data_IF_991160963327
#
_entry.id   IF_991160963327
#
_cell.length_a   1.000
_cell.length_b   1.000
_cell.length_c   1.000
_cell.angle_alpha   90.00
_cell.angle_beta   90.00
_cell.angle_gamma   90.00
#
_symmetry.space_group_name_H-M   'P 1'
#
loop_
_entity.id
_entity.type
_entity.pdbx_description
1 polymer ?
#
# COMPACT_ATOMS: atom_id res chain seq x y z
N UNK A 1 -14.46 6.30 -6.55
CA UNK A 1 -12.81 6.13 -5.83
C UNK A 1 -11.85 6.34 -6.98
N UNK A 2 -11.94 7.73 -7.43
CA UNK A 2 -10.78 8.45 -8.25
C UNK A 2 -9.67 9.36 -7.90
N UNK A 3 -8.99 8.70 -7.54
CA UNK A 3 -8.30 9.93 -6.80
C UNK A 3 -6.57 9.77 -8.33
N UNK A 4 -6.71 11.48 -8.38
CA UNK A 4 -5.61 12.19 -9.52
C UNK A 4 -4.44 12.47 -8.74
N UNK A 5 -3.38 11.88 -9.22
CA UNK A 5 -2.19 12.48 -8.26
C UNK A 5 -2.05 13.66 -8.91
N UNK A 6 -2.10 14.46 -8.80
CA UNK A 6 -1.63 15.79 -9.11
C UNK A 6 -0.15 16.70 -8.42
N UNK A 7 0.94 15.93 -8.40
CA UNK A 7 2.08 16.44 -7.92
C UNK A 7 2.88 16.05 -9.14
N UNK A 8 4.21 17.18 -9.69
CA UNK A 8 4.55 16.86 -10.50
C UNK A 8 5.65 15.85 -10.32
N UNK A 9 5.95 14.44 -11.13
CA UNK A 9 6.54 14.05 -11.32
C UNK A 9 8.30 14.41 -11.46
N UNK A 10 9.14 14.25 -10.00
CA UNK A 10 10.45 14.84 -10.51
C UNK A 10 11.30 13.84 -10.80
N UNK A 11 11.93 14.07 -11.90
CA UNK A 11 12.82 13.19 -12.78
C UNK A 11 14.40 13.65 -12.70
N UNK A 12 14.92 12.48 -11.53
CA UNK A 12 16.40 13.07 -11.23
C UNK A 12 17.28 11.90 -11.61
N UNK A 13 18.44 12.18 -12.59
CA UNK A 13 19.46 10.90 -12.78
C UNK A 13 18.71 9.51 -13.30
N UNK A 14 17.58 9.62 -13.98
CA UNK A 14 17.05 8.45 -14.80
C UNK A 14 16.39 7.91 -13.62
N UNK A 15 15.90 8.72 -12.37
CA UNK A 15 14.77 7.94 -11.81
C UNK A 15 13.71 9.21 -11.06
N UNK A 16 12.69 8.17 -11.60
CA UNK A 16 11.42 9.06 -11.25
C UNK A 16 10.98 8.93 -9.79
N UNK A 17 10.82 9.83 -8.90
CA UNK A 17 9.89 9.93 -7.42
C UNK A 17 8.64 10.14 -7.58
N UNK A 18 8.00 9.33 -7.09
CA UNK A 18 6.39 9.14 -6.99
C UNK A 18 5.67 9.45 -5.61
N UNK A 19 5.40 9.98 -5.08
CA UNK A 19 4.85 10.36 -3.62
C UNK A 19 3.32 9.55 -3.71
N UNK A 20 3.29 8.52 -3.13
CA UNK A 20 1.67 7.61 -2.65
C UNK A 20 1.61 8.19 -1.49
N UNK A 21 0.44 8.47 -1.24
CA UNK A 21 -0.22 8.28 -0.05
C UNK A 21 -1.32 7.28 0.21
N UNK A 22 -0.93 6.54 1.03
CA UNK A 22 -2.13 5.52 1.25
C UNK A 22 -3.04 5.33 2.43
N UNK A 23 -4.26 5.22 2.86
CA UNK A 23 -4.89 5.09 3.76
C UNK A 23 -5.18 3.34 3.75
N UNK A 24 -5.23 2.84 4.96
CA UNK A 24 -5.60 1.68 5.40
C UNK A 24 -6.63 1.83 6.46
N UNK A 25 -7.88 1.49 5.98
CA UNK A 25 -9.11 1.45 6.94
C UNK A 25 -9.27 -0.38 7.23
N UNK A 26 -8.60 -0.95 9.08
CA UNK A 26 -8.64 -1.72 9.22
C UNK A 26 -9.72 -2.40 10.33
N UNK A 27 -10.53 -3.32 9.86
CA UNK A 27 -11.25 -4.24 10.45
C UNK A 27 -11.30 -5.13 11.67
N UNK A 28 -11.32 -4.92 12.82
CA UNK A 28 -10.68 -6.26 13.55
C UNK A 28 -12.32 -7.79 13.70
N UNK A 29 -11.48 -8.56 13.00
CA UNK A 29 -12.88 -9.47 13.24
C UNK A 29 -12.01 -10.90 14.28
N UNK A 30 -11.16 -10.97 14.47
CA UNK A 30 -10.68 -11.90 15.50
C UNK A 30 -9.42 -11.33 16.20
N UNK A 31 -9.32 -10.19 16.67
CA UNK A 31 -7.80 -9.85 17.12
C UNK A 31 -7.65 -9.91 18.72
N UNK A 32 -7.08 -10.69 18.91
CA UNK A 32 -6.88 -10.73 20.77
C UNK A 32 -5.73 -9.79 20.92
N UNK A 33 -4.87 -8.91 20.17
CA UNK A 33 -4.17 -7.64 20.66
C UNK A 33 -4.45 -6.65 19.91
N UNK A 34 -4.30 -4.83 20.20
CA UNK A 34 -4.66 -4.08 19.49
C UNK A 34 -3.33 -3.87 18.34
N UNK A 35 -2.37 -4.27 18.13
CA UNK A 35 -1.68 -3.97 17.68
C UNK A 35 -1.90 -4.35 16.08
N UNK A 36 -1.68 -3.81 15.11
CA UNK A 36 -2.10 -3.81 13.61
C UNK A 36 -0.29 -3.70 13.04
N UNK A 37 -0.54 -4.93 12.30
CA UNK A 37 1.36 -4.99 11.77
C UNK A 37 0.52 -5.25 10.32
N UNK A 38 0.35 -4.93 8.93
CA UNK A 38 0.22 -5.03 7.78
C UNK A 38 1.80 -4.93 6.80
N UNK A 39 1.92 -6.29 6.25
CA UNK A 39 2.97 -5.75 5.43
C UNK A 39 2.31 -5.76 3.73
N UNK A 40 2.94 -5.10 2.96
CA UNK A 40 2.12 -4.87 1.88
C UNK A 40 3.14 -4.82 0.69
N UNK A 41 3.22 -4.66 -0.83
CA UNK A 41 3.91 -4.45 -1.59
C UNK A 41 3.07 -3.71 -2.63
N UNK A 42 4.13 -2.89 -3.11
CA UNK A 42 3.61 -1.93 -4.44
C UNK A 42 4.22 -2.79 -5.80
N UNK A 43 4.06 -3.24 -6.77
CA UNK A 43 4.39 -3.93 -7.84
C UNK A 43 4.15 -2.89 -8.84
N UNK A 44 4.93 -2.53 -10.08
CA UNK A 44 4.47 -2.16 -10.89
C UNK A 44 4.69 -2.98 -12.29
N UNK A 45 3.81 -3.11 -13.10
CA UNK A 45 3.13 -3.77 -14.06
C UNK A 45 3.40 -2.92 -15.57
N UNK A 46 4.12 -3.40 -16.59
CA UNK A 46 4.08 -2.68 -17.75
C UNK A 46 3.07 -3.19 -18.61
N UNK A 47 2.82 -1.64 -19.42
CA UNK A 47 1.51 -2.13 -20.66
C UNK A 47 1.67 -3.45 -21.39
N UNK A 48 2.53 -4.35 -21.24
CA UNK A 48 2.65 -5.75 -22.33
C UNK A 48 2.01 -6.89 -20.28
N UNK A 49 1.83 -5.63 -19.85
CA UNK A 49 1.36 -7.27 -18.18
C UNK A 49 3.03 -7.62 -17.87
N UNK A 50 3.63 -7.17 -17.51
CA UNK A 50 5.13 -7.73 -17.35
C UNK A 50 5.54 -7.18 -16.19
N UNK A 51 5.67 -8.12 -15.55
CA UNK A 51 6.24 -7.52 -14.04
C UNK A 51 7.59 -6.50 -14.07
N UNK A 52 7.67 -5.53 -13.66
CA UNK A 52 9.03 -4.23 -13.94
C UNK A 52 9.91 -4.33 -12.45
N UNK A 53 8.59 -4.41 -12.12
CA UNK A 53 9.77 -3.64 -10.27
C UNK A 53 8.65 -4.48 -9.01
N UNK A 54 9.04 -4.36 -7.93
CA UNK A 54 8.46 -5.25 -6.77
C UNK A 54 8.81 -4.21 -5.28
N UNK A 55 8.37 -3.61 -4.84
CA UNK A 55 8.75 -2.58 -3.44
C UNK A 55 8.45 -3.21 -2.30
N UNK A 56 8.45 -3.38 -1.37
CA UNK A 56 7.86 -3.93 -0.07
C UNK A 56 8.06 -3.32 1.29
N UNK A 57 6.70 -2.83 1.73
CA UNK A 57 6.28 -2.03 3.05
C UNK A 57 6.02 -2.78 3.97
N UNK A 58 5.78 -1.84 5.30
CA UNK A 58 4.73 -2.67 5.98
C UNK A 58 4.49 -1.09 6.48
N UNK A 59 3.13 -1.16 7.59
CA UNK A 59 2.57 -0.39 8.14
C UNK A 59 2.05 -0.88 9.50
N UNK A 60 2.38 -0.23 10.57
CA UNK A 60 1.78 -0.51 12.26
C UNK A 60 1.18 0.60 12.56
N UNK A 61 0.46 -0.01 13.74
CA UNK A 61 -0.30 1.34 14.55
C UNK A 61 -1.00 0.01 15.54
N UNK A 62 -2.37 1.10 16.20
CA UNK A 62 -3.26 -0.02 17.24
C UNK A 62 -4.44 0.29 16.91
N UNK A 63 -5.53 -0.91 17.05
CA UNK A 63 -6.85 -0.55 17.05
C UNK A 63 -7.30 0.40 18.05
N UNK A 64 -8.73 1.34 17.32
CA UNK A 64 -9.27 1.96 18.61
C UNK A 64 -9.97 0.66 19.44
N UNK A 65 -10.40 1.55 20.45
CA UNK A 65 -11.21 0.42 21.38
C UNK A 65 -12.59 1.11 21.36
N UNK A 66 -13.69 0.84 21.68
CA UNK A 66 -14.94 1.33 21.99
C UNK A 66 -14.99 2.12 23.24
N UNK A 67 -15.67 2.68 23.87
CA UNK A 67 -15.12 2.79 25.49
C UNK A 67 -16.34 1.88 26.18
N UNK A 68 -17.54 1.87 25.29
CA UNK A 68 -18.89 1.08 25.54
C UNK A 68 -18.55 -0.53 25.84
N UNK A 69 -18.38 -0.75 24.35
CA UNK A 69 -17.81 -2.08 25.09
C UNK A 69 -16.88 -2.75 24.97
N UNK A 70 -15.33 -2.30 25.25
CA UNK A 70 -14.61 -2.56 25.29
C UNK A 70 -13.80 -3.29 24.12
N UNK A 71 -14.81 -3.30 23.34
CA UNK A 71 -14.37 -3.88 21.68
C UNK A 71 -13.30 -3.33 21.27
N UNK A 72 -12.24 -3.95 20.25
CA UNK A 72 -11.40 -3.14 19.11
C UNK A 72 -12.53 -2.93 17.91
N UNK A 73 -12.01 -1.80 17.72
CA UNK A 73 -13.17 -0.66 16.36
C UNK A 73 -12.58 -0.47 14.82
N UNK A 74 -12.77 -0.61 14.12
CA UNK A 74 -12.29 -0.24 12.74
C UNK A 74 -11.04 1.48 12.88
N UNK A 75 -10.29 1.22 12.33
CA UNK A 75 -8.69 1.66 12.53
C UNK A 75 -7.85 2.02 11.13
N UNK A 76 -8.11 3.56 11.05
CA UNK A 76 -7.37 4.13 10.14
C UNK A 76 -6.02 4.11 10.59
N UNK A 77 -5.10 3.85 9.29
CA UNK A 77 -3.34 4.24 9.39
C UNK A 77 -3.44 4.65 8.08
N UNK A 78 -2.30 5.88 7.92
CA UNK A 78 -1.93 6.52 7.11
C UNK A 78 -0.54 6.26 6.56
N UNK A 79 0.12 6.06 5.51
CA UNK A 79 1.34 6.27 5.23
C UNK A 79 1.82 6.60 3.56
N UNK A 80 2.72 7.77 3.75
CA UNK A 80 3.31 8.26 2.78
C UNK A 80 4.05 7.79 2.32
N UNK A 81 4.88 7.14 1.12
CA UNK A 81 5.65 6.43 0.81
C UNK A 81 5.64 7.30 -1.20
N UNK A 82 7.29 7.35 -0.62
CA UNK A 82 8.70 7.93 -1.49
C UNK A 82 8.75 6.38 -2.31
N UNK A 83 8.29 6.32 -3.41
CA UNK A 83 8.56 5.72 -4.71
C UNK A 83 9.43 5.20 -5.20
N UNK A 84 9.98 4.95 -5.68
CA UNK A 84 11.47 5.44 -6.52
C UNK A 84 10.90 4.06 -8.32
N UNK A 85 11.27 4.99 -8.90
CA UNK A 85 11.11 4.47 -10.63
C UNK A 85 12.56 4.32 -11.39
N UNK A 86 12.83 3.58 -11.49
CA UNK A 86 13.98 3.28 -12.77
C UNK A 86 13.08 3.76 -13.79
N UNK A 87 13.62 4.94 -14.47
CA UNK A 87 13.14 5.85 -15.52
C UNK A 87 14.25 5.73 -16.15
N UNK A 88 13.84 5.28 -17.80
CA UNK A 88 14.67 4.98 -18.73
C UNK A 88 14.30 5.91 -20.31
N UNK A 89 14.86 6.95 -19.93
CA UNK A 89 14.50 7.96 -21.29
C UNK A 89 13.41 7.77 -22.58
N UNK A 90 13.33 6.29 -22.99
CA UNK A 90 12.76 5.87 -23.65
C UNK A 90 11.44 5.61 -23.18
N UNK A 91 11.13 5.78 -21.87
CA UNK A 91 9.50 4.66 -21.25
C UNK A 91 8.95 5.66 -21.13
N UNK A 92 7.81 5.78 -21.58
CA UNK A 92 6.50 6.48 -20.99
C UNK A 92 5.86 6.14 -19.96
N UNK A 93 6.41 6.04 -18.63
CA UNK A 93 5.52 5.92 -17.46
C UNK A 93 4.47 5.87 -17.20
N UNK A 94 3.59 6.46 -18.37
CA UNK A 94 2.32 6.91 -18.45
C UNK A 94 1.24 5.68 -18.71
N UNK A 95 1.85 4.73 -19.43
CA UNK A 95 1.07 3.39 -19.45
C UNK A 95 1.33 2.35 -18.41
N UNK A 96 2.53 2.94 -17.42
CA UNK A 96 2.32 1.36 -16.16
C UNK A 96 1.25 1.82 -15.18
N UNK A 97 0.85 0.02 -14.70
CA UNK A 97 0.28 0.15 -13.82
C UNK A 97 0.79 0.25 -12.26
N UNK A 98 0.38 1.19 -11.49
CA UNK A 98 1.11 0.76 -9.89
C UNK A 98 -0.30 -0.70 -9.65
N UNK A 99 0.30 -1.63 -8.31
CA UNK A 99 -0.97 -2.74 -8.43
C UNK A 99 -0.18 -2.61 -6.64
N UNK A 100 -1.07 -2.53 -5.37
CA UNK A 100 -0.97 -1.96 -3.69
C UNK A 100 -1.18 -4.32 -3.77
N UNK A 101 -0.50 -4.47 -3.24
CA UNK A 101 -0.90 -6.23 -2.86
C UNK A 101 -0.80 -6.11 -0.85
N UNK A 102 -1.30 -7.01 -0.82
CA UNK A 102 -1.39 -7.46 0.98
C UNK A 102 -0.66 -8.87 0.76
N UNK A 103 0.09 -8.88 2.22
CA UNK A 103 0.88 -9.55 2.12
C UNK A 103 0.12 -10.62 2.96
N UNK A 104 -0.48 -11.98 3.16
CA UNK A 104 -1.48 -12.43 4.14
C UNK A 104 -0.94 -13.57 5.16
N UNK A 105 -1.32 -13.05 6.02
CA UNK A 105 -0.70 -14.65 7.21
C UNK A 105 -1.14 -15.77 6.94
N UNK A 106 -0.76 -16.77 7.28
CA UNK A 106 -1.82 -17.93 7.18
C UNK A 106 -3.03 -18.27 7.76
N UNK A 107 -3.15 -17.29 9.08
CA UNK A 107 -4.09 -16.79 10.07
C UNK A 107 -5.66 -16.21 9.03
N UNK A 108 -5.09 -15.06 8.21
CA UNK A 108 -5.71 -14.27 7.18
C UNK A 108 -6.09 -15.15 5.89
N UNK A 109 -5.10 -16.01 5.38
CA UNK A 109 -5.56 -17.12 4.12
C UNK A 109 -6.98 -17.76 4.58
N UNK A 110 -6.91 -18.24 6.38
CA UNK A 110 -7.96 -18.98 6.68
C UNK A 110 -9.15 -18.24 7.00
N UNK A 111 -9.23 -17.27 6.75
CA UNK A 111 -10.71 -16.06 6.71
C UNK A 111 -11.21 -15.94 5.12
N UNK A 112 -10.18 -16.51 4.45
CA UNK A 112 -10.22 -16.15 2.79
C UNK A 112 -11.35 -17.53 1.98
N UNK A 113 -10.58 -18.90 3.14
CA UNK A 113 -11.24 -19.87 2.42
C UNK A 113 -12.57 -20.63 3.04
#
# INVERSE_FOLDING_TARGET
>A
NNFSFNSDCFITDNIAYIDLSLLFIVNPINVANSNIFLPFYIAIIDKKNELKDIQYYNISGNFKIDNETNLYVESELRKKIKFRLLHDDTRDISADVLVVGFMLSKNQLEILN
#
